data_IF_064304087081
#
_entry.id   IF_064304087081
#
_cell.length_a   1.000
_cell.length_b   1.000
_cell.length_c   1.000
_cell.angle_alpha   90.00
_cell.angle_beta   90.00
_cell.angle_gamma   90.00
#
_symmetry.space_group_name_H-M   'P 1'
#
loop_
_entity.id
_entity.type
_entity.pdbx_description
1 polymer ?
#
# COMPACT_ATOMS: atom_id res chain seq x y z
N UNK A 1 71.79 -7.39 46.27
CA UNK A 1 70.91 -9.25 46.74
C UNK A 1 70.66 -8.75 48.09
N UNK A 2 69.26 -8.94 48.10
CA UNK A 2 68.50 -9.18 48.93
C UNK A 2 68.52 -8.13 50.79
N UNK A 3 67.83 -7.94 51.49
CA UNK A 3 67.16 -7.73 52.35
C UNK A 3 66.90 -7.12 53.59
N UNK A 4 66.08 -5.89 53.83
CA UNK A 4 65.40 -5.80 54.85
C UNK A 4 65.49 -4.71 56.11
N UNK A 5 65.39 -4.29 56.36
CA UNK A 5 64.40 -3.83 57.82
C UNK A 5 63.82 -1.83 57.82
N UNK A 6 62.78 -1.97 57.93
CA UNK A 6 61.76 -2.19 59.39
C UNK A 6 61.72 -1.15 60.03
N UNK A 7 60.56 -0.10 60.39
CA UNK A 7 60.23 0.75 61.54
C UNK A 7 60.56 2.52 61.50
N UNK A 8 59.12 3.31 61.27
CA UNK A 8 58.89 4.20 62.44
C UNK A 8 58.02 4.26 62.79
N UNK A 9 57.21 4.88 63.75
CA UNK A 9 55.96 4.59 64.94
C UNK A 9 54.86 5.91 63.99
N UNK A 10 54.09 5.28 64.67
CA UNK A 10 52.67 6.36 64.75
C UNK A 10 52.29 6.96 65.68
N UNK A 11 51.64 8.09 65.59
CA UNK A 11 51.07 8.99 66.51
C UNK A 11 50.53 10.25 66.38
N UNK A 12 49.61 10.81 66.29
CA UNK A 12 49.00 11.89 67.15
C UNK A 12 47.67 11.66 65.91
N UNK A 13 46.75 11.78 67.09
CA UNK A 13 44.53 11.81 66.44
C UNK A 13 44.63 13.29 67.53
N UNK A 14 43.76 13.85 67.04
CA UNK A 14 42.69 14.86 66.95
C UNK A 14 43.40 16.09 65.95
N UNK A 15 42.06 16.42 65.32
CA UNK A 15 41.08 17.64 64.98
C UNK A 15 40.01 16.91 64.11
N UNK A 16 38.52 17.08 65.22
CA UNK A 16 37.58 16.94 64.54
C UNK A 16 36.90 18.19 64.16
N UNK A 17 36.13 17.98 63.26
CA UNK A 17 34.45 18.48 62.89
C UNK A 17 34.55 19.85 62.40
N UNK A 18 33.89 21.09 61.13
CA UNK A 18 32.52 19.79 60.75
C UNK A 18 32.55 19.58 59.21
N UNK A 19 32.14 18.59 58.70
CA UNK A 19 31.40 18.50 57.49
C UNK A 19 30.11 17.37 57.93
N UNK A 20 29.25 18.18 58.31
CA UNK A 20 27.72 18.31 57.83
C UNK A 20 27.64 19.70 56.77
N UNK A 21 26.76 18.83 56.10
CA UNK A 21 26.08 20.23 54.69
C UNK A 21 26.79 19.93 53.15
N UNK A 22 26.79 18.86 52.92
CA UNK A 22 26.57 18.74 51.49
C UNK A 22 26.32 17.51 50.81
N UNK A 23 25.95 16.69 51.29
CA UNK A 23 24.97 15.56 50.17
C UNK A 23 24.56 16.19 48.94
N UNK A 24 25.75 16.71 48.03
CA UNK A 24 24.75 17.39 46.38
C UNK A 24 24.22 15.78 46.40
N UNK A 25 23.24 15.47 46.45
CA UNK A 25 22.31 14.45 45.82
C UNK A 25 22.90 15.25 44.14
N UNK A 26 24.65 14.84 43.78
CA UNK A 26 24.54 14.96 41.65
C UNK A 26 23.11 14.53 41.50
N UNK A 27 22.12 15.18 41.23
CA UNK A 27 20.98 14.96 40.24
C UNK A 27 21.35 14.93 38.88
N UNK A 28 21.84 13.58 38.32
CA UNK A 28 22.07 13.14 36.81
C UNK A 28 21.35 13.73 35.91
N UNK A 29 21.84 15.07 35.43
CA UNK A 29 21.22 15.68 34.28
C UNK A 29 20.81 14.67 33.41
N UNK A 30 19.69 14.42 33.37
CA UNK A 30 19.10 13.17 32.44
C UNK A 30 19.44 13.53 31.18
N UNK A 31 19.99 12.68 30.19
CA UNK A 31 20.33 13.13 28.96
C UNK A 31 19.40 13.26 28.02
N UNK A 32 18.98 14.36 27.72
CA UNK A 32 17.87 14.44 26.99
C UNK A 32 18.07 14.14 25.44
N UNK A 33 16.87 13.77 24.77
CA UNK A 33 17.08 13.11 23.03
C UNK A 33 17.28 14.59 21.96
N UNK A 34 18.50 14.01 21.32
CA UNK A 34 18.82 14.64 20.37
C UNK A 34 18.47 15.39 19.19
N UNK A 35 18.58 15.95 17.80
CA UNK A 35 17.67 16.03 16.96
C UNK A 35 17.54 14.36 16.40
N UNK A 36 18.83 13.90 16.26
CA UNK A 36 19.20 12.56 15.75
C UNK A 36 18.17 11.22 16.63
N UNK A 37 17.67 11.86 17.66
CA UNK A 37 16.74 10.67 18.46
C UNK A 37 15.37 10.83 17.57
N UNK A 38 15.15 12.09 17.74
CA UNK A 38 13.51 13.34 17.68
C UNK A 38 13.16 12.76 16.00
N UNK A 39 13.95 12.83 15.46
CA UNK A 39 13.91 13.09 14.19
C UNK A 39 13.72 12.23 12.99
N UNK A 40 12.52 11.82 12.03
CA UNK A 40 12.72 10.50 10.98
C UNK A 40 13.57 10.88 10.12
N UNK A 41 14.60 9.84 10.04
CA UNK A 41 15.66 9.94 9.07
C UNK A 41 17.11 10.52 10.07
N UNK A 42 16.94 10.75 11.11
CA UNK A 42 18.30 10.40 12.28
C UNK A 42 18.90 9.18 11.98
N UNK A 43 20.63 9.48 12.47
CA UNK A 43 21.09 8.34 13.01
C UNK A 43 20.64 7.19 13.98
N UNK A 44 19.70 7.89 15.14
CA UNK A 44 19.83 7.80 16.15
C UNK A 44 18.26 7.13 16.96
N UNK A 45 17.07 7.22 15.49
CA UNK A 45 15.65 7.74 15.20
C UNK A 45 14.92 6.59 16.15
N UNK A 46 14.37 7.07 17.49
CA UNK A 46 13.67 6.46 18.14
C UNK A 46 12.17 5.80 17.11
N UNK A 47 12.17 4.55 17.02
CA UNK A 47 10.38 4.44 17.32
C UNK A 47 10.27 3.44 17.75
N UNK A 48 8.89 3.41 18.05
CA UNK A 48 8.40 1.74 18.72
C UNK A 48 8.33 1.05 17.18
N UNK A 49 8.71 -0.29 18.42
CA UNK A 49 8.14 -1.73 17.08
C UNK A 49 6.90 -1.52 16.65
N UNK A 50 6.93 -1.37 15.69
CA UNK A 50 5.63 -1.47 14.72
C UNK A 50 5.33 -3.25 14.38
N UNK A 51 3.87 -3.66 14.93
CA UNK A 51 4.01 -5.29 14.73
C UNK A 51 2.84 -4.87 13.42
N UNK A 52 3.18 -5.92 12.47
CA UNK A 52 2.05 -6.51 11.68
C UNK A 52 0.95 -7.39 11.76
N UNK A 53 0.18 -7.12 11.34
CA UNK A 53 -1.00 -7.85 11.63
C UNK A 53 -1.69 -8.48 9.89
N UNK A 54 -2.18 -9.75 9.59
CA UNK A 54 -3.43 -9.54 8.84
C UNK A 54 -4.65 -10.75 9.38
N UNK A 55 -5.56 -10.57 8.74
CA UNK A 55 -6.83 -11.57 9.01
C UNK A 55 -6.52 -12.75 8.78
N UNK A 56 -6.09 -13.71 9.06
CA UNK A 56 -6.77 -15.31 7.81
C UNK A 56 -8.38 -15.66 8.31
N UNK A 57 -9.52 -15.26 7.13
CA UNK A 57 -10.87 -14.98 7.33
C UNK A 57 -11.04 -14.40 9.06
N UNK A 58 -11.98 -15.13 9.43
CA UNK A 58 -12.22 -15.10 10.95
C UNK A 58 -11.77 -16.01 11.96
N UNK A 59 -10.84 -16.75 11.17
CA UNK A 59 -9.98 -18.19 12.06
C UNK A 59 -9.11 -17.97 12.88
N UNK A 60 -7.78 -16.67 12.36
CA UNK A 60 -6.80 -16.33 13.22
C UNK A 60 -6.08 -14.71 12.98
N UNK A 61 -5.72 -14.38 13.53
CA UNK A 61 -4.95 -13.18 13.79
C UNK A 61 -3.34 -13.87 13.00
N UNK A 62 -2.78 -12.99 12.05
CA UNK A 62 -1.29 -13.10 11.86
C UNK A 62 -0.82 -12.40 12.15
N UNK A 63 0.61 -12.67 12.43
CA UNK A 63 1.69 -11.50 13.16
C UNK A 63 2.60 -12.20 12.12
N UNK A 64 2.88 -11.13 11.19
CA UNK A 64 3.86 -10.87 9.39
C UNK A 64 5.26 -10.57 10.85
N UNK A 65 6.76 -11.30 10.77
CA UNK A 65 7.60 -10.95 11.30
C UNK A 65 8.61 -11.37 10.25
N UNK A 66 10.45 -10.78 10.52
CA UNK A 66 11.20 -11.14 10.00
C UNK A 66 11.23 -12.59 10.35
N UNK A 67 11.46 -13.58 10.90
CA UNK A 67 11.71 -14.76 10.62
C UNK A 67 10.63 -15.62 10.44
N UNK A 68 9.88 -15.66 10.68
CA UNK A 68 8.36 -16.29 10.69
C UNK A 68 6.62 -15.41 10.75
N UNK A 69 5.84 -16.11 10.31
CA UNK A 69 4.17 -15.87 10.60
C UNK A 69 4.09 -16.64 11.36
N UNK A 70 3.61 -15.85 12.51
CA UNK A 70 3.19 -16.74 13.87
C UNK A 70 1.42 -15.97 13.88
N UNK A 71 0.28 -17.55 14.39
CA UNK A 71 -1.30 -16.85 14.38
C UNK A 71 -1.15 -17.37 15.73
N UNK A 72 -2.75 -16.49 15.66
CA UNK A 72 -3.10 -16.48 17.35
C UNK A 72 -4.39 -16.98 16.85
N UNK A 73 -5.03 -18.15 17.05
CA UNK A 73 -6.52 -18.25 16.69
C UNK A 73 -7.86 -18.03 17.58
N UNK A 74 -8.24 -16.96 16.58
CA UNK A 74 -9.63 -16.43 17.24
C UNK A 74 -10.37 -17.29 17.54
N UNK A 75 -11.42 -18.44 16.98
CA UNK A 75 -12.30 -19.38 17.52
C UNK A 75 -12.26 -21.01 17.79
N UNK A 76 -12.58 -21.07 18.36
CA UNK A 76 -12.39 -22.52 18.68
C UNK A 76 -13.08 -23.49 17.09
N UNK A 77 -12.47 -24.27 17.02
CA UNK A 77 -12.54 -25.51 15.80
C UNK A 77 -11.43 -26.77 16.08
N UNK A 78 -11.82 -27.62 15.38
CA UNK A 78 -11.12 -28.80 15.31
C UNK A 78 -9.42 -28.49 15.38
N UNK A 79 -9.24 -28.74 16.23
CA UNK A 79 -7.48 -28.96 16.37
C UNK A 79 -7.33 -27.57 16.47
N UNK A 80 -8.11 -26.33 16.80
CA UNK A 80 -7.58 -25.27 17.04
C UNK A 80 -8.69 -24.77 18.52
N UNK A 81 -7.74 -23.71 19.16
CA UNK A 81 -8.21 -23.46 20.70
C UNK A 81 -8.08 -21.75 20.62
N UNK A 82 -9.16 -21.39 20.46
CA UNK A 82 -8.95 -19.66 21.05
C UNK A 82 -8.24 -19.16 21.82
N UNK A 83 -7.25 -18.04 21.17
CA UNK A 83 -5.75 -18.19 22.22
C UNK A 83 -4.47 -18.85 21.86
N UNK A 84 -4.78 -20.02 21.62
CA UNK A 84 -3.74 -20.78 21.01
C UNK A 84 -2.91 -20.15 19.87
N UNK A 85 -1.45 -20.10 19.92
CA UNK A 85 -0.40 -19.63 18.98
C UNK A 85 -0.11 -21.16 18.27
N UNK A 86 0.28 -20.52 17.20
CA UNK A 86 0.72 -21.50 16.19
C UNK A 86 1.86 -20.60 15.34
N UNK A 87 2.54 -21.60 14.58
CA UNK A 87 3.15 -21.21 13.29
C UNK A 87 2.87 -21.21 11.93
N UNK A 88 2.98 -20.26 11.40
CA UNK A 88 2.37 -20.21 9.56
C UNK A 88 3.57 -21.20 9.18
N UNK A 89 4.13 -20.35 8.64
CA UNK A 89 5.63 -20.77 7.70
C UNK A 89 6.42 -20.03 8.39
N UNK A 90 8.01 -20.31 8.62
CA UNK A 90 9.47 -19.89 8.78
C UNK A 90 9.95 -19.38 7.43
N UNK A 91 11.00 -18.56 7.45
CA UNK A 91 11.64 -17.67 6.22
C UNK A 91 12.63 -18.54 5.92
N UNK A 92 12.54 -20.18 6.62
CA UNK A 92 13.53 -21.06 6.38
C UNK A 92 13.21 -21.99 5.26
N UNK A 93 11.70 -22.17 5.82
CA UNK A 93 10.26 -23.17 5.12
C UNK A 93 9.93 -22.32 3.68
N UNK A 94 9.75 -20.96 3.82
CA UNK A 94 9.68 -20.42 2.82
C UNK A 94 10.04 -20.42 1.50
N UNK A 95 11.90 -20.15 1.94
CA UNK A 95 13.21 -20.08 1.06
C UNK A 95 13.27 -21.38 0.01
N UNK A 96 13.23 -22.54 1.46
CA UNK A 96 13.48 -23.59 0.57
C UNK A 96 12.48 -24.21 -0.31
N UNK A 97 10.95 -23.25 -0.29
CA UNK A 97 10.02 -23.47 -1.18
C UNK A 97 10.05 -22.82 -2.70
N UNK A 98 10.60 -21.24 -2.29
CA UNK A 98 11.10 -20.84 -3.30
C UNK A 98 12.08 -21.30 -4.40
N UNK A 99 13.33 -21.45 -3.73
CA UNK A 99 14.66 -21.95 -4.35
C UNK A 99 14.04 -23.52 -5.19
N UNK A 100 13.45 -24.31 -4.89
CA UNK A 100 13.40 -25.48 -5.48
C UNK A 100 12.17 -25.21 -7.13
N UNK A 101 11.75 -23.73 -7.27
CA UNK A 101 11.14 -23.38 -8.41
C UNK A 101 12.17 -22.22 -8.99
N UNK A 102 13.65 -21.90 -8.72
CA UNK A 102 14.44 -20.31 -8.65
C UNK A 102 13.30 -19.28 -8.48
N UNK A 103 12.33 -18.97 -7.51
CA UNK A 103 11.17 -17.36 -7.50
C UNK A 103 12.08 -16.52 -6.49
N UNK A 104 13.39 -16.39 -6.27
CA UNK A 104 14.17 -16.08 -5.45
C UNK A 104 14.06 -16.02 -3.83
N UNK A 105 14.76 -14.71 -3.47
CA UNK A 105 14.70 -15.31 -1.90
C UNK A 105 13.83 -14.02 -1.35
N UNK A 106 13.09 -14.50 0.08
CA UNK A 106 12.57 -13.49 0.78
C UNK A 106 13.40 -13.15 2.20
N UNK A 107 13.40 -11.89 2.82
CA UNK A 107 14.14 -11.39 4.04
C UNK A 107 13.07 -11.46 5.65
N UNK A 108 12.09 -10.97 5.08
CA UNK A 108 10.89 -10.73 5.85
C UNK A 108 9.66 -11.22 5.22
N UNK A 109 8.78 -11.16 6.32
CA UNK A 109 6.79 -11.40 5.69
C UNK A 109 6.42 -9.99 5.73
N UNK A 110 6.84 -9.10 5.70
CA UNK A 110 6.00 -7.86 6.18
C UNK A 110 5.31 -7.23 4.55
N UNK A 111 5.70 -7.77 3.49
CA UNK A 111 5.16 -7.78 2.77
C UNK A 111 3.85 -9.10 2.25
N UNK A 112 4.13 -9.79 2.75
CA UNK A 112 2.53 -10.76 3.05
C UNK A 112 1.64 -10.61 2.99
N UNK A 113 0.40 -11.11 2.26
CA UNK A 113 -0.49 -10.75 2.40
C UNK A 113 -1.73 -12.30 2.80
N UNK A 114 -2.93 -12.55 3.45
CA UNK A 114 -3.68 -13.73 3.64
C UNK A 114 -4.61 -13.34 2.27
N UNK A 115 -4.96 -14.60 1.48
CA UNK A 115 -6.23 -14.35 0.22
C UNK A 115 -7.61 -14.86 1.33
N UNK A 116 -8.56 -13.57 1.45
CA UNK A 116 -9.41 -14.27 2.47
C UNK A 116 -10.98 -13.94 1.11
N UNK A 117 -10.62 -14.46 0.23
CA UNK A 117 -11.43 -14.96 -1.12
C UNK A 117 -12.87 -15.49 -0.45
N UNK A 118 -14.04 -15.53 -0.14
CA UNK A 118 -14.59 -16.94 0.74
C UNK A 118 -15.14 -17.92 -0.52
N UNK A 119 -14.86 -19.09 -0.87
CA UNK A 119 -15.40 -19.56 -1.41
C UNK A 119 -16.90 -19.97 -1.48
N UNK A 120 -18.62 -19.80 -2.44
CA UNK A 120 -19.25 -19.62 -2.74
C UNK A 120 -19.75 -21.02 -1.40
N UNK A 121 -20.31 -20.13 -0.24
CA UNK A 121 -21.70 -20.72 0.00
C UNK A 121 -21.40 -21.78 0.74
N UNK A 122 -20.22 -22.38 1.73
CA UNK A 122 -20.95 -23.37 2.75
C UNK A 122 -22.08 -22.51 3.84
N UNK A 123 -23.28 -22.80 3.71
CA UNK A 123 -24.55 -22.18 4.82
C UNK A 123 -24.05 -23.19 5.51
N UNK A 124 -23.84 -22.22 7.02
CA UNK A 124 -23.57 -23.07 8.41
C UNK A 124 -22.01 -23.49 8.46
N UNK A 125 -21.83 -22.82 9.69
CA UNK A 125 -20.61 -22.57 10.42
C UNK A 125 -18.81 -22.38 9.45
N UNK A 126 -18.38 -21.56 9.74
CA UNK A 126 -17.23 -21.06 9.71
C UNK A 126 -17.03 -20.92 7.89
N UNK A 127 -16.60 -19.54 7.64
CA UNK A 127 -16.07 -19.06 5.89
C UNK A 127 -14.71 -20.14 6.35
N UNK A 128 -14.55 -21.13 5.23
CA UNK A 128 -13.91 -21.72 4.83
C UNK A 128 -12.93 -20.58 3.80
N UNK A 129 -11.95 -20.31 4.45
CA UNK A 129 -10.88 -19.35 3.60
C UNK A 129 -10.32 -20.61 3.15
N UNK A 130 -9.81 -20.62 1.92
CA UNK A 130 -8.69 -21.28 1.86
C UNK A 130 -6.85 -20.74 2.35
N UNK A 131 -6.21 -21.89 2.96
CA UNK A 131 -4.86 -21.37 4.03
C UNK A 131 -3.74 -21.07 2.53
N UNK A 132 -4.09 -19.96 1.98
CA UNK A 132 -3.14 -19.48 1.43
C UNK A 132 -2.55 -18.04 1.56
N UNK A 133 -1.22 -18.03 1.05
CA UNK A 133 -0.83 -16.87 1.40
C UNK A 133 0.35 -16.50 0.03
N UNK A 134 -0.13 -15.25 -0.11
CA UNK A 134 0.69 -14.58 -1.03
C UNK A 134 1.80 -13.93 -0.54
N UNK A 135 3.16 -14.12 -1.13
CA UNK A 135 4.44 -13.93 -0.59
C UNK A 135 4.99 -13.07 -2.08
N UNK A 136 5.76 -11.87 -2.12
CA UNK A 136 6.16 -11.44 -2.52
C UNK A 136 7.67 -10.94 -2.97
N UNK A 137 8.61 -11.29 -3.62
CA UNK A 137 9.95 -11.97 -3.70
C UNK A 137 10.91 -10.47 -4.00
N UNK A 138 9.86 -9.47 -4.69
CA UNK A 138 10.21 -8.25 -5.62
C UNK A 138 10.32 -8.44 -6.68
N UNK A 139 10.88 -10.00 -7.20
CA UNK A 139 10.87 -10.82 -8.33
C UNK A 139 9.34 -11.28 -9.00
N UNK A 140 8.88 -11.94 -8.02
CA UNK A 140 7.69 -12.86 -7.99
C UNK A 140 6.57 -12.92 -7.57
N UNK A 141 5.33 -12.97 -7.14
CA UNK A 141 4.43 -12.85 -6.62
C UNK A 141 4.14 -14.74 -6.71
N UNK A 142 4.17 -15.18 -5.26
CA UNK A 142 4.22 -16.34 -5.18
C UNK A 142 2.89 -16.83 -4.22
N UNK A 143 2.06 -17.79 -4.64
CA UNK A 143 0.90 -18.31 -4.17
C UNK A 143 1.51 -19.74 -3.29
N UNK A 144 1.17 -19.75 -1.87
CA UNK A 144 1.21 -20.62 -1.24
C UNK A 144 -0.05 -21.26 -0.48
N UNK A 145 -0.05 -22.65 -0.33
CA UNK A 145 -0.89 -23.43 0.55
C UNK A 145 0.23 -23.36 1.78
N UNK A 146 -0.46 -23.05 3.09
CA UNK A 146 0.69 -22.82 4.00
C UNK A 146 0.50 -24.26 5.15
N UNK A 147 -0.74 -24.92 5.07
CA UNK A 147 -1.10 -25.67 5.53
C UNK A 147 -0.77 -27.18 4.80
N UNK A 148 -0.36 -27.37 3.70
CA UNK A 148 0.31 -27.89 3.37
C UNK A 148 1.96 -27.93 2.91
N UNK A 149 2.39 -26.55 3.11
CA UNK A 149 3.56 -26.29 2.48
C UNK A 149 3.70 -26.88 0.85
N UNK A 150 2.63 -26.24 0.17
CA UNK A 150 3.04 -26.76 -0.97
C UNK A 150 3.09 -24.65 -1.76
N UNK A 151 3.70 -25.01 -2.51
CA UNK A 151 3.77 -23.29 -3.72
C UNK A 151 2.45 -23.84 -4.67
N UNK A 152 1.68 -23.16 -5.27
CA UNK A 152 0.63 -23.19 -5.57
C UNK A 152 0.00 -22.86 -6.86
N UNK A 153 1.08 -21.17 -6.84
CA UNK A 153 0.87 -20.68 -8.22
C UNK A 153 1.75 -19.70 -8.03
N UNK A 154 2.31 -19.32 -9.29
CA UNK A 154 4.09 -17.96 -9.40
C UNK A 154 3.40 -17.06 -10.50
N UNK A 155 3.51 -15.57 -10.74
CA UNK A 155 3.73 -14.80 -11.49
C UNK A 155 4.91 -13.73 -11.38
N UNK A 156 5.38 -13.59 -12.66
CA UNK A 156 6.69 -12.64 -12.63
C UNK A 156 5.96 -11.03 -12.03
N UNK A 157 7.16 -10.12 -11.72
CA UNK A 157 6.49 -9.15 -11.26
C UNK A 157 7.33 -8.28 -12.47
N UNK A 158 6.57 -7.47 -13.25
CA UNK A 158 6.73 -6.66 -14.10
C UNK A 158 8.01 -5.97 -13.97
N UNK A 159 9.36 -5.65 -14.52
CA UNK A 159 9.98 -4.76 -14.59
C UNK A 159 9.89 -3.19 -14.37
N UNK A 160 10.80 -2.26 -13.22
CA UNK A 160 9.95 -1.00 -13.71
C UNK A 160 8.80 -0.52 -13.24
N UNK A 161 7.22 -1.42 -13.20
CA UNK A 161 6.22 -1.38 -12.59
C UNK A 161 6.32 -0.65 -11.91
N UNK A 162 5.08 0.45 -11.94
CA UNK A 162 4.58 1.36 -10.65
C UNK A 162 3.66 1.19 -10.24
N UNK A 163 2.55 1.42 -9.61
CA UNK A 163 1.15 1.89 -9.44
C UNK A 163 0.62 0.22 -9.48
N UNK A 164 1.58 -0.83 -9.21
CA UNK A 164 0.80 -2.24 -9.04
C UNK A 164 -0.73 -2.46 -8.28
N UNK A 165 -1.64 -2.92 -8.62
CA UNK A 165 -3.00 -3.37 -8.45
C UNK A 165 -3.23 -5.03 -8.76
N UNK A 166 -3.26 -5.38 -7.91
CA UNK A 166 -2.82 -7.14 -8.17
C UNK A 166 -4.70 -7.98 -7.59
N UNK A 167 -6.02 -7.91 -8.15
CA UNK A 167 -6.81 -8.76 -8.01
C UNK A 167 -6.63 -10.11 -7.40
N UNK A 168 -6.98 -10.23 -6.28
CA UNK A 168 -6.69 -11.79 -5.99
C UNK A 168 -7.70 -12.98 -6.14
N UNK A 169 -9.02 -12.63 -6.58
CA UNK A 169 -10.01 -13.13 -7.24
C UNK A 169 -8.97 -14.12 -8.84
N UNK A 170 -9.31 -12.82 -10.08
CA UNK A 170 -8.88 -12.88 -10.85
C UNK A 170 -7.25 -13.46 -11.11
N UNK A 171 -6.50 -12.92 -10.06
CA UNK A 171 -5.08 -13.16 -9.79
C UNK A 171 -4.14 -12.10 -10.94
N UNK A 172 -5.06 -11.31 -11.52
CA UNK A 172 -4.77 -10.36 -12.86
C UNK A 172 -4.42 -8.96 -12.11
N UNK A 173 -2.90 -8.50 -12.98
CA UNK A 173 -2.13 -7.69 -12.00
C UNK A 173 -2.27 -6.19 -13.28
N UNK A 174 -2.97 -5.53 -12.39
CA UNK A 174 -2.94 -3.78 -13.37
C UNK A 174 -1.26 -3.28 -12.77
N UNK A 175 -0.56 -2.19 -13.60
CA UNK A 175 0.67 -1.59 -13.51
C UNK A 175 0.94 -0.79 -14.51
N UNK A 176 1.09 0.29 -13.81
CA UNK A 176 1.65 1.20 -14.50
C UNK A 176 3.39 1.41 -15.36
N UNK A 177 3.89 1.75 -16.80
CA UNK A 177 4.77 1.60 -16.95
C UNK A 177 4.87 3.35 -17.85
N UNK A 178 5.57 4.33 -16.87
CA UNK A 178 5.72 5.69 -17.06
C UNK A 178 3.95 6.56 -17.10
N UNK A 179 3.53 6.83 -18.66
CA UNK A 179 2.00 7.26 -18.82
C UNK A 179 1.30 6.52 -18.94
N UNK A 180 1.34 5.01 -19.12
CA UNK A 180 0.55 4.02 -19.98
C UNK A 180 0.01 2.57 -19.07
N UNK A 181 -0.97 2.54 -19.02
CA UNK A 181 -1.48 1.36 -18.11
C UNK A 181 -1.54 -0.37 -19.13
N UNK A 182 -0.63 -1.27 -18.05
CA UNK A 182 -0.55 -2.48 -18.17
C UNK A 182 -1.46 -3.30 -17.65
N UNK A 183 -1.86 -4.62 -17.88
CA UNK A 183 -2.55 -5.65 -17.13
C UNK A 183 -1.75 -7.50 -18.17
N UNK A 184 -1.22 -7.45 -16.72
CA UNK A 184 -1.20 -8.97 -16.46
C UNK A 184 -1.85 -9.96 -16.21
N UNK A 185 -2.29 -10.66 -17.18
CA UNK A 185 -2.82 -12.09 -16.14
C UNK A 185 -1.91 -13.25 -15.95
N UNK A 186 -3.18 -14.07 -14.87
CA UNK A 186 -2.39 -14.99 -14.41
C UNK A 186 -1.52 -16.00 -14.80
N UNK A 187 -1.97 -16.72 -15.94
CA UNK A 187 -0.51 -16.98 -16.58
C UNK A 187 0.23 -16.12 -17.29
N UNK A 188 0.63 -15.27 -16.47
CA UNK A 188 1.76 -14.17 -16.80
C UNK A 188 1.66 -13.17 -18.53
N UNK A 189 1.00 -13.65 -18.96
CA UNK A 189 0.54 -12.77 -20.47
C UNK A 189 0.41 -11.42 -19.83
N UNK A 190 1.30 -10.30 -20.35
CA UNK A 190 1.28 -8.58 -20.72
C UNK A 190 0.54 -8.35 -21.58
N UNK A 191 -0.42 -7.21 -21.46
CA UNK A 191 -1.22 -6.43 -22.32
C UNK A 191 -1.22 -5.14 -21.87
N UNK A 192 -0.88 -4.28 -23.24
CA UNK A 192 -0.88 -2.87 -22.70
C UNK A 192 -2.22 -2.70 -22.92
N UNK A 193 -3.23 -1.78 -22.09
CA UNK A 193 -4.05 -1.19 -22.11
C UNK A 193 -4.29 0.17 -22.99
N UNK A 194 -3.51 0.52 -22.96
CA UNK A 194 -3.16 2.15 -23.60
C UNK A 194 -1.86 2.54 -24.16
N UNK A 195 -1.90 3.38 -25.15
CA UNK A 195 -0.79 3.45 -25.99
C UNK A 195 -0.72 5.58 -25.67
N UNK A 196 -0.53 6.28 -25.18
CA UNK A 196 -0.71 7.78 -25.05
C UNK A 196 0.51 8.44 -25.03
N UNK A 197 0.47 9.62 -26.07
CA UNK A 197 1.69 10.55 -25.76
C UNK A 197 1.44 11.03 -24.33
N UNK A 198 3.04 11.92 -24.48
CA UNK A 198 3.34 12.60 -23.18
C UNK A 198 2.15 14.16 -22.90
N UNK A 199 1.68 14.10 -21.96
CA UNK A 199 0.76 15.29 -21.30
C UNK A 199 -0.50 14.26 -20.65
N UNK A 200 -0.75 12.78 -20.95
CA UNK A 200 -1.75 11.90 -20.92
C UNK A 200 -1.65 11.16 -20.19
N UNK A 201 -1.99 10.46 -18.75
CA UNK A 201 -1.45 9.80 -17.69
C UNK A 201 -2.48 9.07 -17.59
N UNK A 202 -2.45 7.75 -17.70
CA UNK A 202 -3.44 6.38 -17.76
C UNK A 202 -3.28 5.54 -16.28
N UNK A 203 -4.04 5.09 -15.34
CA UNK A 203 -3.80 4.13 -14.31
C UNK A 203 -3.22 4.65 -13.09
N UNK A 204 -3.44 5.88 -13.13
CA UNK A 204 -2.37 6.77 -11.58
C UNK A 204 -3.63 7.51 -11.37
N UNK A 205 -3.21 7.82 -10.32
CA UNK A 205 -4.28 8.93 -9.04
C UNK A 205 -4.25 10.40 -9.95
N UNK A 206 -5.64 10.52 -10.19
CA UNK A 206 -5.76 12.06 -10.60
C UNK A 206 -6.73 13.30 -9.60
N UNK A 207 -6.80 14.60 -10.15
CA UNK A 207 -6.91 15.46 -9.37
C UNK A 207 -6.42 15.63 -8.15
N UNK A 208 -4.63 15.39 -8.48
CA UNK A 208 -3.83 15.99 -7.32
C UNK A 208 -3.89 15.01 -5.97
N UNK A 209 -4.63 13.99 -5.93
CA UNK A 209 -5.22 13.04 -4.67
C UNK A 209 -5.71 13.80 -4.11
N UNK A 210 -6.81 14.50 -4.73
CA UNK A 210 -7.95 15.10 -3.27
C UNK A 210 -9.08 13.92 -3.82
N UNK A 211 -10.19 14.14 -3.08
CA UNK A 211 -11.44 13.58 -2.83
C UNK A 211 -11.14 11.65 -2.62
N UNK A 212 -9.98 11.43 -1.72
CA UNK A 212 -9.57 10.34 -1.61
C UNK A 212 -8.81 9.44 -2.19
N UNK A 213 -8.67 10.36 -3.62
CA UNK A 213 -8.31 9.58 -4.91
C UNK A 213 -6.67 9.13 -3.95
N UNK A 214 -6.13 7.98 -4.37
CA UNK A 214 -4.94 7.34 -4.05
C UNK A 214 -4.55 6.52 -5.01
N UNK A 215 -4.91 6.32 -5.93
CA UNK A 215 -4.69 5.33 -7.15
C UNK A 215 -5.37 5.66 -8.46
N UNK A 216 -5.54 4.94 -9.19
CA UNK A 216 -6.01 4.59 -10.84
C UNK A 216 -6.74 3.75 -11.40
N UNK A 217 -6.58 2.72 -10.53
CA UNK A 217 -6.94 1.48 -11.34
C UNK A 217 -7.87 0.79 -9.84
N UNK A 218 -8.81 0.05 -10.87
CA UNK A 218 -10.29 -0.40 -9.51
C UNK A 218 -10.77 -1.72 -10.60
N UNK A 219 -10.16 -2.62 -9.87
CA UNK A 219 -10.76 -4.14 -10.56
C UNK A 219 -12.30 -4.11 -10.12
N UNK A 220 -12.87 -4.74 -11.00
CA UNK A 220 -14.00 -5.47 -10.48
C UNK A 220 -14.06 -6.55 -9.44
N UNK A 221 -15.31 -7.06 -8.89
CA UNK A 221 -15.31 -7.75 -7.60
C UNK A 221 -14.26 -9.46 -7.91
N UNK A 222 -14.48 -9.24 -9.42
CA UNK A 222 -14.12 -10.91 -10.05
C UNK A 222 -12.74 -10.79 -10.86
N UNK A 223 -12.17 -9.41 -11.31
CA UNK A 223 -11.17 -8.85 -11.68
C UNK A 223 -11.33 -9.21 -12.87
N UNK A 224 -12.38 -9.49 -13.73
CA UNK A 224 -12.68 -9.72 -15.37
C UNK A 224 -12.59 -8.13 -16.18
N UNK A 225 -13.00 -7.35 -15.47
CA UNK A 225 -13.11 -5.55 -15.81
C UNK A 225 -12.26 -5.18 -14.62
N UNK A 226 -11.98 -4.13 -15.48
CA UNK A 226 -10.54 -3.30 -14.76
C UNK A 226 -11.11 -1.68 -15.07
N UNK A 227 -11.46 -0.53 -14.43
CA UNK A 227 -12.32 0.66 -14.64
C UNK A 227 -10.32 1.61 -14.06
N UNK A 228 -10.39 2.29 -15.15
CA UNK A 228 -9.37 2.89 -14.84
C UNK A 228 -9.44 4.95 -14.98
N UNK A 229 -8.61 5.67 -14.41
CA UNK A 229 -8.59 6.68 -15.15
C UNK A 229 -7.43 6.73 -16.10
N UNK A 230 -8.28 8.36 -17.10
CA UNK A 230 -7.14 8.85 -18.25
C UNK A 230 -7.41 9.89 -17.94
N UNK A 231 -6.26 11.04 -17.78
CA UNK A 231 -6.34 12.32 -17.24
C UNK A 231 -5.31 12.79 -18.67
N UNK A 232 -5.99 13.55 -19.42
CA UNK A 232 -5.06 14.79 -20.06
C UNK A 232 -4.93 16.29 -19.59
N UNK A 233 -3.89 16.38 -19.29
CA UNK A 233 -3.28 17.31 -18.73
C UNK A 233 -2.28 18.39 -19.53
N UNK A 234 -2.50 17.70 -20.86
CA UNK A 234 -1.66 18.73 -21.84
C UNK A 234 -2.14 20.49 -21.83
N UNK A 235 -3.02 20.90 -21.38
CA UNK A 235 -3.57 21.63 -21.06
C UNK A 235 -2.72 23.05 -20.49
N UNK A 236 -2.63 21.95 -19.68
CA UNK A 236 -2.06 22.34 -18.04
C UNK A 236 -1.32 23.53 -18.05
N UNK A 237 -0.72 24.36 -17.33
CA UNK A 237 0.85 24.64 -17.43
C UNK A 237 1.98 24.48 -17.25
N UNK A 238 3.11 24.36 -17.36
CA UNK A 238 4.25 23.56 -17.32
C UNK A 238 4.98 24.49 -15.94
N UNK A 239 5.19 24.17 -14.81
CA UNK A 239 5.90 24.58 -14.00
C UNK A 239 7.38 24.35 -13.88
N UNK A 240 8.44 25.12 -14.09
CA UNK A 240 10.00 24.60 -14.09
C UNK A 240 10.61 24.92 -13.08
N UNK A 241 10.84 23.46 -12.37
CA UNK A 241 11.88 23.04 -11.54
C UNK A 241 13.08 23.42 -11.99
N UNK A 242 13.88 23.07 -11.25
CA UNK A 242 15.57 23.82 -11.80
C UNK A 242 16.60 22.46 -10.86
N UNK A 243 17.02 21.85 -11.60
CA UNK A 243 17.77 20.64 -11.33
C UNK A 243 19.75 21.33 -11.00
N UNK A 244 19.70 21.68 -10.09
CA UNK A 244 20.83 22.30 -9.62
C UNK A 244 22.50 21.15 -9.84
N UNK A 245 21.84 19.63 -9.86
CA UNK A 245 23.10 18.89 -9.28
C UNK A 245 23.67 18.82 -11.00
N UNK A 246 22.55 18.97 -12.14
CA UNK A 246 23.63 18.49 -13.59
C UNK A 246 24.58 19.18 -13.07
N UNK A 247 25.49 18.57 -14.26
CA UNK A 247 26.36 19.76 -14.80
C UNK A 247 26.12 21.04 -15.68
N UNK A 248 25.22 21.70 -15.92
CA UNK A 248 25.07 22.64 -16.55
C UNK A 248 22.74 22.11 -16.05
N UNK A 249 22.61 23.67 -15.28
CA UNK A 249 21.20 23.62 -14.41
C UNK A 249 20.21 23.14 -15.39
N UNK A 250 19.21 21.91 -15.49
CA UNK A 250 18.33 21.83 -16.26
C UNK A 250 16.83 21.88 -15.63
N UNK A 251 16.26 22.21 -16.20
CA UNK A 251 14.43 22.04 -16.51
C UNK A 251 14.02 21.32 -15.95
N UNK A 252 13.15 20.51 -15.00
CA UNK A 252 12.62 19.62 -14.54
C UNK A 252 10.99 20.28 -14.45
N UNK A 253 10.59 20.07 -15.94
CA UNK A 253 9.27 20.71 -15.63
C UNK A 253 7.77 19.89 -15.16
N UNK A 254 6.99 20.45 -14.25
CA UNK A 254 5.78 19.67 -13.87
C UNK A 254 4.37 20.25 -14.52
N UNK A 255 3.59 19.74 -14.12
CA UNK A 255 1.95 20.25 -14.93
C UNK A 255 1.15 20.45 -13.46
N UNK A 256 1.48 21.89 -13.46
CA UNK A 256 0.32 22.68 -11.88
C UNK A 256 -1.00 23.18 -12.43
N UNK A 257 -1.80 22.91 -12.18
CA UNK A 257 -2.95 23.78 -12.45
C UNK A 257 -3.33 25.02 -10.99
N UNK A 258 -2.80 26.33 -11.90
CA UNK A 258 -2.94 27.60 -10.68
C UNK A 258 -4.39 27.72 -10.60
N UNK A 259 -5.10 28.07 -9.08
CA UNK A 259 -6.58 28.48 -9.04
C UNK A 259 -6.96 29.60 -10.03
N UNK A 260 -7.72 29.15 -10.29
CA UNK A 260 -8.44 30.11 -11.50
C UNK A 260 -8.33 29.91 -13.11
N UNK A 261 -6.96 29.17 -13.52
CA UNK A 261 -6.96 28.82 -14.40
C UNK A 261 -6.94 27.14 -15.23
N UNK A 262 -7.01 27.18 -16.27
CA UNK A 262 -7.73 25.63 -16.94
C UNK A 262 -6.95 24.58 -16.44
N UNK A 263 -7.90 23.55 -16.04
CA UNK A 263 -7.29 22.22 -15.00
C UNK A 263 -7.42 21.23 -16.54
N UNK A 264 -7.02 19.96 -15.53
CA UNK A 264 -7.00 18.90 -16.60
C UNK A 264 -8.26 18.12 -16.47
N UNK A 265 -8.39 17.17 -17.81
CA UNK A 265 -10.16 16.34 -18.31
C UNK A 265 -9.60 15.16 -17.82
N UNK A 266 -10.27 14.96 -17.17
CA UNK A 266 -10.61 13.44 -16.83
C UNK A 266 -11.73 12.63 -17.55
N UNK A 267 -11.26 11.39 -17.55
CA UNK A 267 -12.09 10.44 -18.25
C UNK A 267 -12.09 9.19 -17.69
N UNK A 268 -12.92 7.97 -17.38
CA UNK A 268 -13.03 6.95 -16.83
C UNK A 268 -12.79 6.07 -17.98
N UNK A 269 -12.23 4.85 -18.65
CA UNK A 269 -12.12 3.45 -19.13
C UNK A 269 -12.29 2.32 -18.43
N UNK A 270 -13.09 1.64 -19.52
CA UNK A 270 -12.97 -0.02 -18.24
C UNK A 270 -12.60 -0.90 -19.42
N UNK A 271 -11.51 -1.34 -19.40
CA UNK A 271 -11.09 -3.08 -19.91
C UNK A 271 -11.57 -3.95 -19.46
N UNK A 272 -11.92 -4.85 -20.51
CA UNK A 272 -12.54 -6.12 -20.25
C UNK A 272 -11.22 -7.02 -20.84
N UNK A 273 -10.81 -7.63 -19.85
CA UNK A 273 -9.38 -8.91 -19.65
C UNK A 273 -10.00 -9.56 -20.80
N UNK A 274 -10.83 -10.07 -21.11
CA UNK A 274 -10.86 -11.40 -21.60
C UNK A 274 -11.14 -11.13 -23.58
N UNK A 275 -12.03 -9.68 -23.51
CA UNK A 275 -12.19 -9.18 -25.18
C UNK A 275 -11.22 -8.14 -25.41
N UNK A 276 -10.13 -7.41 -24.43
CA UNK A 276 -9.63 -6.67 -24.87
C UNK A 276 -9.93 -5.55 -25.00
N UNK A 277 -10.35 -5.05 -24.72
CA UNK A 277 -11.46 -3.50 -25.73
C UNK A 277 -11.72 -2.89 -24.19
N UNK A 278 -11.54 -1.65 -24.53
CA UNK A 278 -11.66 -0.74 -23.73
C UNK A 278 -12.94 0.24 -24.09
N UNK A 279 -14.03 0.48 -22.91
CA UNK A 279 -15.09 1.29 -23.38
C UNK A 279 -14.98 2.37 -22.40
N UNK A 280 -15.02 3.65 -23.37
CA UNK A 280 -14.88 4.97 -21.88
C UNK A 280 -16.81 5.34 -21.53
N UNK A 281 -16.65 5.61 -20.04
CA UNK A 281 -18.07 6.31 -19.78
C UNK A 281 -18.23 7.49 -20.54
N UNK A 282 -19.53 7.62 -21.03
CA UNK A 282 -20.26 8.60 -22.02
C UNK A 282 -20.42 9.74 -21.00
N UNK A 283 -19.42 10.28 -20.21
CA UNK A 283 -19.67 11.01 -19.28
C UNK A 283 -19.90 13.38 -19.94
N UNK A 284 -19.70 13.12 -21.65
CA UNK A 284 -19.69 14.38 -22.11
C UNK A 284 -18.68 15.23 -21.87
N UNK A 285 -18.33 16.11 -22.13
CA UNK A 285 -17.23 17.40 -21.85
C UNK A 285 -16.86 17.31 -20.65
N UNK A 286 -15.78 16.59 -20.51
CA UNK A 286 -15.08 16.22 -18.74
C UNK A 286 -14.05 17.68 -18.27
N UNK A 287 -14.44 18.62 -18.91
CA UNK A 287 -14.00 20.09 -18.63
C UNK A 287 -14.82 20.45 -17.30
N UNK A 288 -14.03 20.77 -16.75
CA UNK A 288 -14.19 21.07 -15.20
C UNK A 288 -15.54 20.80 -14.13
N UNK A 289 -14.99 19.27 -14.50
CA UNK A 289 -15.68 18.29 -13.52
C UNK A 289 -14.87 17.31 -12.66
N UNK A 290 -15.13 17.06 -11.76
CA UNK A 290 -14.21 15.28 -10.64
C UNK A 290 -15.13 14.66 -11.03
N UNK A 291 -14.49 13.60 -11.55
CA UNK A 291 -14.96 12.37 -11.50
C UNK A 291 -13.90 11.33 -10.16
N UNK A 292 -14.87 11.15 -9.38
CA UNK A 292 -14.12 10.65 -7.74
C UNK A 292 -14.95 9.30 -7.64
N UNK A 293 -14.74 8.46 -6.18
CA UNK A 293 -15.04 7.42 -5.42
C UNK A 293 -15.65 6.40 -6.27
N UNK A 294 -14.67 5.85 -7.52
CA UNK A 294 -15.63 4.76 -8.51
C UNK A 294 -15.26 3.85 -7.74
N UNK A 295 -16.82 2.91 -7.82
CA UNK A 295 -17.09 2.09 -7.53
C UNK A 295 -17.50 0.92 -8.19
N UNK A 296 -17.69 -0.23 -7.99
CA UNK A 296 -18.42 -1.18 -8.98
C UNK A 296 -19.59 -1.60 -8.28
N UNK A 297 -20.54 -2.18 -9.06
CA UNK A 297 -21.55 -2.88 -8.49
C UNK A 297 -21.29 -4.57 -8.15
N UNK A 298 -21.60 -5.07 -7.26
CA UNK A 298 -21.64 -6.32 -6.85
C UNK A 298 -21.78 -7.77 -8.52
N UNK A 299 -22.19 -7.39 -9.21
CA UNK A 299 -22.42 -8.02 -10.31
C UNK A 299 -21.63 -7.77 -11.54
N UNK A 300 -20.83 -6.43 -11.47
CA UNK A 300 -19.84 -6.15 -12.14
C UNK A 300 -21.21 -5.19 -13.68
N UNK A 301 -22.02 -5.47 -13.66
CA UNK A 301 -22.83 -4.55 -14.89
C UNK A 301 -23.16 -3.32 -14.25
N UNK A 302 -22.82 -2.37 -13.93
CA UNK A 302 -22.68 -1.25 -13.53
C UNK A 302 -21.61 -0.49 -12.87
N UNK A 303 -21.07 0.39 -13.09
CA UNK A 303 -20.13 0.89 -12.11
C UNK A 303 -21.03 2.26 -11.33
N UNK A 304 -20.45 3.33 -9.78
CA UNK A 304 -21.02 4.52 -9.57
C UNK A 304 -19.16 4.82 -9.58
N UNK A 305 -19.41 6.36 -9.70
CA UNK A 305 -19.03 7.55 -9.27
C UNK A 305 -19.52 8.54 -8.70
N UNK A 306 -18.90 9.61 -8.12
CA UNK A 306 -19.05 10.89 -7.89
C UNK A 306 -18.66 12.04 -8.55
N UNK A 307 -19.51 12.24 -8.93
CA UNK A 307 -19.26 13.60 -9.92
C UNK A 307 -19.36 15.23 -9.23
N UNK A 308 -18.22 15.69 -9.13
CA UNK A 308 -18.07 16.94 -8.38
C UNK A 308 -17.87 18.52 -9.62
N UNK A 309 -18.93 19.32 -9.45
CA UNK A 309 -18.63 20.71 -10.09
C UNK A 309 -17.38 21.30 -9.83
N UNK A 310 -17.13 22.48 -10.50
CA UNK A 310 -15.62 23.08 -10.52
C UNK A 310 -15.51 23.61 -9.10
N UNK A 311 -17.00 24.68 -8.73
CA UNK A 311 -17.11 25.42 -7.85
C UNK A 311 -16.86 24.23 -6.13
N UNK A 312 -17.17 23.02 -6.19
CA UNK A 312 -17.10 21.75 -5.36
C UNK A 312 -18.39 22.15 -4.76
N UNK A 313 -19.26 22.52 -4.98
CA UNK A 313 -20.77 22.63 -4.15
C UNK A 313 -21.75 21.81 -4.47
N UNK A 314 -21.53 20.96 -5.69
CA UNK A 314 -22.78 20.33 -6.12
C UNK A 314 -22.10 18.99 -6.33
N UNK A 315 -22.27 17.67 -5.75
CA UNK A 315 -21.88 16.45 -5.95
C UNK A 315 -23.12 15.50 -6.43
N UNK A 316 -22.62 14.08 -7.32
CA UNK A 316 -23.84 13.71 -7.76
C UNK A 316 -23.33 11.97 -7.55
N UNK A 317 -24.22 11.31 -7.16
CA UNK A 317 -23.67 9.88 -7.58
C UNK A 317 -24.21 9.22 -8.66
N UNK A 318 -23.25 9.04 -9.95
CA UNK A 318 -23.81 8.95 -10.80
C UNK A 318 -23.60 7.21 -11.31
N UNK A 319 -24.83 6.37 -11.53
CA UNK A 319 -24.16 4.84 -11.85
C UNK A 319 -24.40 4.93 -13.52
N UNK A 320 -23.14 4.32 -14.24
CA UNK A 320 -23.20 4.00 -15.65
C UNK A 320 -22.70 2.85 -15.78
N UNK A 321 -23.33 2.52 -17.06
CA UNK A 321 -22.97 0.44 -17.80
C UNK A 321 -21.85 0.29 -18.10
N UNK A 322 -21.34 -0.92 -17.88
CA UNK A 322 -20.43 -1.18 -18.21
C UNK A 322 -19.67 -1.91 -19.47
N UNK A 323 -20.48 -2.22 -19.89
CA UNK A 323 -20.37 -2.66 -21.33
C UNK A 323 -20.65 -0.96 -22.56
N UNK A 324 -21.31 -0.37 -22.38
CA UNK A 324 -21.76 0.70 -22.87
C UNK A 324 -20.87 2.14 -22.82
N UNK A 325 -20.68 2.09 -21.62
CA UNK A 325 -20.20 3.92 -21.19
C UNK A 325 -21.28 4.55 -20.71
N UNK A 326 -22.65 4.05 -20.90
CA UNK A 326 -23.32 5.09 -21.03
C UNK A 326 -24.36 5.56 -19.65
N UNK A 327 -24.59 6.49 -19.06
CA UNK A 327 -25.14 7.28 -17.86
C UNK A 327 -26.60 6.23 -17.93
N UNK A 328 -26.87 5.78 -16.09
CA UNK A 328 -28.22 4.99 -16.29
C UNK A 328 -29.06 5.55 -15.80
N UNK A 329 -28.36 6.67 -14.24
CA UNK A 329 -29.17 7.35 -13.38
C UNK A 329 -28.28 8.07 -12.68
N UNK A 330 -28.92 8.83 -12.33
CA UNK A 330 -27.93 9.80 -10.87
C UNK A 330 -28.99 9.58 -9.41
N UNK A 331 -28.59 8.62 -9.17
CA UNK A 331 -29.11 7.93 -7.66
C UNK A 331 -28.89 8.88 -6.25
N UNK A 332 -28.28 9.97 -5.71
CA UNK A 332 -28.68 11.03 -4.77
C UNK A 332 -27.63 12.88 -5.55
N UNK A 333 -28.11 13.18 -5.36
CA UNK A 333 -27.31 14.86 -5.49
C UNK A 333 -27.12 15.40 -3.57
N UNK A 334 -26.29 15.82 -3.61
CA UNK A 334 -25.66 16.70 -2.38
C UNK A 334 -25.30 18.10 -2.87
N UNK A 335 -25.41 19.27 -2.15
CA UNK A 335 -25.36 20.69 -2.30
C UNK A 335 -24.98 21.56 -0.82
N UNK A 336 -24.17 22.21 -1.12
CA UNK A 336 -23.80 23.07 0.17
C UNK A 336 -23.25 24.64 -0.55
N UNK A 337 -23.98 25.64 0.51
CA UNK A 337 -23.45 26.70 0.27
C UNK A 337 -21.93 27.44 0.12
N UNK A 338 -20.76 26.00 0.77
CA UNK A 338 -19.50 26.56 0.67
C UNK A 338 -18.77 25.32 -0.38
N UNK A 339 -18.87 24.08 0.47
CA UNK A 339 -18.33 22.75 -0.42
C UNK A 339 -18.72 21.93 0.08
N UNK A 340 -19.18 20.81 -0.84
CA UNK A 340 -18.63 19.35 -0.82
C UNK A 340 -17.80 18.39 -0.67
N UNK A 341 -17.09 17.66 -0.17
CA UNK A 341 -16.22 16.67 -0.38
C UNK A 341 -16.53 15.46 -0.22
N UNK A 342 -16.50 14.83 -1.27
CA UNK A 342 -17.16 13.07 -1.18
C UNK A 342 -15.92 12.04 -1.35
#
# INVERSE_FOLDING_TARGET
>A
MNMKIICKWMGIALLALPTLFATNVMAQDLKKPTLEDLLPGGETYRIAENKSYKWYGDAACLELGIDSIKGIWAVNGVGAKAGENFTVITLKEANKLLAEKELGKLRNFYSAKTINTPHSAVIGILLQVDPLLLLNTGKYRVLIDWKKKELIWNQPCPAQAANEDWNEVSRHLAYTLNNNLYVMTNDGQTRQVTTEAEGIVCGQSVHRNEFGINKGTYWSPQGNLLAFYRMDESMVTQYPLVDITARIGELNNVRYPMAGMTSHKVTVGIYNTETQKTVYLNTGDPTDRYFTNISWAPDAKSIYLIELNRDQNHAKLCQYNTETGELMATLFEETHPKYVEP
#
